data_IF_994225022423
#
_entry.id   IF_994225022423
#
_cell.length_a   1.000
_cell.length_b   1.000
_cell.length_c   1.000
_cell.angle_alpha   90.00
_cell.angle_beta   90.00
_cell.angle_gamma   90.00
#
_symmetry.space_group_name_H-M   'P 1'
#
loop_
_entity.id
_entity.type
_entity.pdbx_description
1 polymer ?
#
# COMPACT_ATOMS: atom_id res chain seq x y z
N UNK A 1 -66.88 -35.70 -12.98
CA UNK A 1 -65.65 -35.31 -13.01
C UNK A 1 -65.12 -34.96 -11.42
N UNK A 2 -64.26 -36.02 -10.89
CA UNK A 2 -63.65 -35.07 -9.56
C UNK A 2 -63.01 -34.07 -9.54
N UNK A 3 -63.48 -32.78 -8.98
CA UNK A 3 -62.86 -32.02 -8.15
C UNK A 3 -61.90 -31.92 -7.17
N UNK A 4 -61.37 -33.33 -6.84
CA UNK A 4 -60.02 -32.59 -6.45
C UNK A 4 -59.50 -31.27 -6.01
N UNK A 5 -59.49 -30.58 -5.15
CA UNK A 5 -59.92 -29.18 -4.64
C UNK A 5 -58.78 -28.24 -4.99
N UNK A 6 -58.46 -27.38 -6.66
CA UNK A 6 -57.75 -26.66 -6.62
C UNK A 6 -57.57 -25.49 -5.58
N UNK A 7 -58.39 -25.14 -4.71
CA UNK A 7 -58.30 -24.27 -3.61
C UNK A 7 -57.22 -24.84 -2.92
N UNK A 8 -57.08 -26.27 -2.37
CA UNK A 8 -56.56 -27.23 -1.34
C UNK A 8 -55.17 -26.99 -2.20
N UNK A 9 -54.67 -27.32 -3.23
CA UNK A 9 -53.14 -26.85 -3.76
C UNK A 9 -52.91 -25.64 -4.09
N UNK A 10 -53.68 -24.69 -3.70
CA UNK A 10 -53.13 -23.01 -3.91
C UNK A 10 -53.00 -22.35 -2.16
N UNK A 11 -53.73 -23.34 -1.46
CA UNK A 11 -53.55 -23.32 0.06
C UNK A 11 -52.23 -23.44 0.50
N UNK A 12 -52.06 -25.02 0.08
CA UNK A 12 -50.87 -26.08 0.68
C UNK A 12 -49.45 -24.81 -0.46
N UNK A 13 -49.97 -24.26 -1.75
CA UNK A 13 -48.75 -23.80 -2.42
C UNK A 13 -48.28 -22.48 -2.05
N UNK A 14 -49.46 -21.51 -1.11
CA UNK A 14 -49.48 -20.56 -0.91
C UNK A 14 -48.84 -20.81 0.71
N UNK A 15 -48.92 -21.62 1.33
CA UNK A 15 -47.96 -21.65 2.42
C UNK A 15 -46.85 -22.07 2.49
N UNK A 16 -46.46 -22.66 1.77
CA UNK A 16 -45.38 -23.32 0.74
C UNK A 16 -44.47 -21.96 0.63
N UNK A 17 -44.93 -20.96 -0.26
CA UNK A 17 -44.05 -20.31 -0.72
C UNK A 17 -44.07 -19.20 0.71
N UNK A 18 -44.87 -18.76 1.23
CA UNK A 18 -44.73 -18.44 2.79
C UNK A 18 -43.87 -18.94 3.48
N UNK A 19 -43.69 -20.11 3.82
CA UNK A 19 -42.73 -20.80 4.22
C UNK A 19 -41.09 -20.72 3.77
N UNK A 20 -41.37 -20.20 2.71
CA UNK A 20 -39.59 -20.60 1.83
C UNK A 20 -39.47 -19.03 1.76
N UNK A 21 -40.59 -17.84 1.72
CA UNK A 21 -40.33 -16.50 2.38
C UNK A 21 -40.33 -16.35 3.63
N UNK A 22 -40.19 -16.79 5.13
CA UNK A 22 -39.80 -17.00 6.00
C UNK A 22 -38.84 -17.69 6.29
N UNK A 23 -38.34 -18.37 5.83
CA UNK A 23 -36.86 -19.12 5.82
C UNK A 23 -35.77 -17.92 5.01
N UNK A 24 -36.04 -17.15 4.03
CA UNK A 24 -35.31 -16.45 3.33
C UNK A 24 -35.48 -14.77 4.50
N UNK A 25 -36.38 -14.84 5.09
CA UNK A 25 -36.62 -13.59 5.45
C UNK A 25 -35.50 -13.18 6.89
N UNK A 26 -35.77 -14.45 7.82
CA UNK A 26 -34.32 -14.98 8.43
C UNK A 26 -33.04 -15.21 8.11
N UNK A 27 -32.85 -15.63 7.37
CA UNK A 27 -31.37 -15.58 6.69
C UNK A 27 -30.90 -14.37 6.17
N UNK A 28 -31.77 -13.34 5.61
CA UNK A 28 -31.01 -12.07 5.76
C UNK A 28 -31.00 -11.06 7.11
N UNK A 29 -32.27 -11.33 8.16
CA UNK A 29 -32.16 -11.00 9.21
C UNK A 29 -31.09 -11.59 9.98
N UNK A 30 -30.61 -12.34 10.10
CA UNK A 30 -29.30 -12.94 10.34
C UNK A 30 -28.33 -12.22 10.20
N UNK A 31 -28.03 -12.16 8.86
CA UNK A 31 -26.64 -11.73 8.50
C UNK A 31 -27.06 -10.31 8.69
N UNK A 32 -27.94 -9.53 9.00
CA UNK A 32 -28.29 -8.19 9.20
C UNK A 32 -27.78 -7.81 10.64
N UNK A 33 -28.18 -8.78 11.74
CA UNK A 33 -27.82 -8.61 13.55
C UNK A 33 -25.98 -9.12 13.38
N UNK A 34 -25.88 -9.85 12.43
CA UNK A 34 -24.37 -10.46 12.63
C UNK A 34 -23.40 -8.84 12.01
N UNK A 35 -23.77 -8.15 10.62
CA UNK A 35 -23.02 -7.02 10.05
C UNK A 35 -23.32 -5.67 11.34
N UNK A 36 -24.50 -5.63 12.61
CA UNK A 36 -24.51 -4.47 13.25
C UNK A 36 -23.94 -5.08 14.48
N UNK A 37 -23.60 -6.63 14.75
CA UNK A 37 -22.44 -7.00 15.48
C UNK A 37 -20.91 -6.83 15.33
N UNK A 38 -20.41 -6.66 14.07
CA UNK A 38 -19.35 -6.35 13.57
C UNK A 38 -19.08 -4.68 13.54
N UNK A 39 -20.23 -4.25 13.14
CA UNK A 39 -20.00 -2.91 13.30
C UNK A 39 -19.76 -2.25 14.88
N UNK A 40 -20.72 -3.05 15.52
CA UNK A 40 -20.63 -2.50 17.18
C UNK A 40 -19.50 -3.08 17.80
N UNK A 41 -18.78 -3.88 17.82
CA UNK A 41 -17.73 -4.21 18.09
C UNK A 41 -16.51 -3.64 17.08
N UNK A 42 -16.17 -3.10 16.11
CA UNK A 42 -15.64 -2.27 15.12
C UNK A 42 -15.48 -0.82 16.55
N UNK A 43 -16.71 -0.37 16.43
CA UNK A 43 -17.15 0.99 17.15
C UNK A 43 -16.82 1.11 18.51
N UNK A 44 -16.88 -0.08 19.12
CA UNK A 44 -16.05 -0.57 20.65
C UNK A 44 -14.67 -0.40 20.57
N UNK A 45 -13.76 -0.40 19.60
CA UNK A 45 -12.52 -0.50 19.35
C UNK A 45 -11.98 0.85 18.59
N UNK A 46 -13.24 1.37 18.44
CA UNK A 46 -12.88 2.90 17.76
C UNK A 46 -11.76 3.95 19.02
N UNK A 47 -12.48 3.82 20.24
CA UNK A 47 -11.61 4.82 20.72
C UNK A 47 -10.44 4.68 21.31
N UNK A 48 -9.93 3.40 21.52
CA UNK A 48 -8.58 3.13 21.46
C UNK A 48 -7.90 3.45 20.68
N UNK A 49 -8.21 3.04 19.02
CA UNK A 49 -7.60 3.58 18.23
C UNK A 49 -7.56 4.89 18.31
N UNK A 50 -8.56 5.73 18.58
CA UNK A 50 -8.31 7.70 18.79
C UNK A 50 -7.19 7.54 19.38
N UNK A 51 -7.61 7.38 20.99
CA UNK A 51 -6.56 7.58 22.25
C UNK A 51 -5.20 7.44 21.48
N UNK A 52 -5.11 6.11 21.24
CA UNK A 52 -3.59 5.67 20.95
C UNK A 52 -3.11 6.90 19.81
N UNK A 53 -4.04 7.13 18.64
CA UNK A 53 -3.28 8.50 17.42
C UNK A 53 -3.25 9.83 18.40
N UNK A 54 -3.92 9.96 19.53
CA UNK A 54 -3.83 11.52 20.43
C UNK A 54 -2.95 11.68 21.21
N UNK A 55 -2.22 10.41 21.11
CA UNK A 55 -0.87 10.72 22.45
C UNK A 55 -0.10 11.08 20.82
N UNK A 56 0.20 12.61 20.74
CA UNK A 56 1.48 13.32 20.67
C UNK A 56 2.73 13.51 21.61
N UNK A 57 3.28 12.67 21.19
CA UNK A 57 5.11 12.70 21.40
C UNK A 57 5.60 13.25 21.01
N UNK A 58 5.35 14.74 21.43
CA UNK A 58 6.38 15.79 20.53
C UNK A 58 7.79 15.24 20.21
N UNK A 59 8.38 14.99 21.01
CA UNK A 59 9.73 14.26 21.15
C UNK A 59 9.75 13.24 19.48
N UNK A 60 8.96 12.36 19.49
CA UNK A 60 8.91 11.26 18.41
C UNK A 60 8.88 11.92 17.87
N UNK A 61 7.87 12.88 17.14
CA UNK A 61 7.91 13.53 15.74
C UNK A 61 8.90 14.87 15.57
N UNK A 62 10.11 15.25 16.78
CA UNK A 62 11.13 16.15 16.23
C UNK A 62 12.11 14.73 15.63
N UNK A 63 12.44 13.87 16.83
CA UNK A 63 13.49 12.54 16.44
C UNK A 63 13.22 12.24 14.75
N UNK A 64 12.11 11.84 14.73
CA UNK A 64 12.08 11.28 12.96
C UNK A 64 12.53 13.01 11.83
N UNK A 65 12.45 13.61 12.08
CA UNK A 65 12.60 15.35 11.43
C UNK A 65 14.17 15.17 11.69
N UNK A 66 14.81 14.59 12.49
CA UNK A 66 16.17 14.78 12.58
C UNK A 66 16.82 13.70 11.57
N UNK A 67 16.46 12.78 11.92
CA UNK A 67 16.95 10.92 11.24
C UNK A 67 16.70 11.51 9.79
N UNK A 68 15.27 12.34 9.69
CA UNK A 68 15.16 12.42 8.38
C UNK A 68 16.07 13.30 7.70
N UNK A 69 16.45 14.30 8.27
CA UNK A 69 17.45 15.45 7.53
C UNK A 69 18.76 14.74 7.61
N UNK A 70 19.58 14.09 8.48
CA UNK A 70 20.73 13.38 8.92
C UNK A 70 20.53 12.47 7.49
N UNK A 71 19.81 11.96 7.31
CA UNK A 71 20.30 10.84 6.11
C UNK A 71 20.05 11.48 4.80
N UNK A 72 18.99 12.18 4.59
CA UNK A 72 19.59 13.01 3.49
C UNK A 72 20.81 13.83 3.29
N UNK A 73 21.28 14.34 4.20
CA UNK A 73 22.52 15.07 4.45
C UNK A 73 23.38 13.95 4.35
N UNK A 74 23.46 12.99 4.95
CA UNK A 74 24.65 11.63 4.68
C UNK A 74 24.77 11.57 3.43
N UNK A 75 23.65 10.82 2.36
CA UNK A 75 23.64 10.63 1.42
C UNK A 75 23.35 11.15 0.02
N UNK A 76 22.85 12.41 0.17
CA UNK A 76 23.02 13.26 -1.07
C UNK A 76 24.39 14.31 -0.64
N UNK A 77 24.03 14.93 0.31
CA UNK A 77 25.30 16.15 0.42
C UNK A 77 26.54 15.79 0.57
N UNK A 78 26.65 14.98 1.70
CA UNK A 78 28.20 14.32 1.70
C UNK A 78 28.80 14.11 0.53
N UNK A 79 27.93 12.73 -0.55
CA UNK A 79 29.20 12.89 -1.24
C UNK A 79 29.46 14.04 -2.01
N UNK A 80 28.16 15.04 -2.24
CA UNK A 80 28.79 15.96 -3.29
C UNK A 80 30.19 16.96 -2.63
N UNK A 81 29.73 17.17 -1.34
CA UNK A 81 30.84 17.79 -0.79
C UNK A 81 32.17 16.53 -1.13
N UNK A 82 32.77 15.65 -0.23
CA UNK A 82 33.54 14.78 -1.05
C UNK A 82 33.72 14.73 -2.49
N UNK A 83 33.04 15.17 -3.45
CA UNK A 83 33.41 15.06 -4.90
C UNK A 83 33.61 16.47 -4.90
N UNK A 84 33.63 17.45 -4.25
CA UNK A 84 34.30 18.68 -4.28
C UNK A 84 35.13 19.21 -3.91
N UNK A 85 35.61 18.13 -2.65
CA UNK A 85 37.61 18.22 -2.22
C UNK A 85 37.97 17.30 -2.83
N UNK A 86 37.64 16.28 -3.64
CA UNK A 86 38.74 15.64 -4.13
C UNK A 86 38.00 15.45 -5.51
N UNK A 87 38.45 16.06 -6.80
CA UNK A 87 37.63 15.64 -7.80
C UNK A 87 38.48 14.79 -8.56
N UNK A 88 39.37 14.03 -8.43
CA UNK A 88 40.51 12.98 -8.68
C UNK A 88 39.16 11.74 -8.47
N UNK A 89 38.56 11.32 -7.73
CA UNK A 89 37.87 10.21 -7.09
C UNK A 89 36.80 10.19 -9.02
N UNK A 90 37.40 9.04 -9.62
CA UNK A 90 36.63 8.77 -10.30
C UNK A 90 35.20 7.71 -9.77
N UNK A 91 33.89 8.10 -10.14
CA UNK A 91 32.75 7.69 -10.13
C UNK A 91 32.49 6.63 -11.34
N UNK A 92 32.37 5.30 -11.17
CA UNK A 92 31.77 4.65 -12.09
C UNK A 92 30.31 4.26 -12.24
N UNK A 93 29.51 4.29 -13.12
CA UNK A 93 27.72 4.27 -13.58
C UNK A 93 27.54 2.66 -14.70
N UNK A 94 27.03 1.93 -13.75
CA UNK A 94 26.82 1.13 -15.17
C UNK A 94 25.13 0.86 -15.32
N UNK A 95 25.23 1.10 -16.38
CA UNK A 95 24.07 1.43 -17.25
C UNK A 95 23.71 0.02 -18.05
N UNK A 96 22.33 -0.02 -18.10
CA UNK A 96 22.22 -1.68 -18.60
C UNK A 96 22.19 -1.28 -20.13
N UNK A 97 22.89 -1.75 -21.32
CA UNK A 97 22.55 -1.95 -22.60
C UNK A 97 21.51 -3.13 -22.90
N UNK A 98 20.51 -2.21 -24.27
CA UNK A 98 20.12 -3.58 -24.89
C UNK A 98 20.64 -3.65 -25.99
N UNK A 99 21.02 -5.30 -25.58
CA UNK A 99 22.38 -6.21 -26.47
C UNK A 99 21.07 -6.22 -27.56
N UNK A 100 20.89 -5.87 -28.74
CA UNK A 100 20.08 -6.26 -29.88
C UNK A 100 20.55 -8.17 -30.16
N UNK A 101 19.87 -8.70 -29.96
CA UNK A 101 19.04 -10.24 -29.99
C UNK A 101 18.72 -10.14 -31.37
N UNK A 102 19.04 -11.19 -32.38
CA UNK A 102 18.33 -11.45 -33.38
C UNK A 102 17.34 -12.11 -32.85
N UNK A 103 15.69 -11.73 -33.95
CA UNK A 103 14.43 -12.35 -33.47
C UNK A 103 13.91 -12.12 -31.81
N UNK A 104 13.71 -10.45 -31.64
CA UNK A 104 13.06 -10.12 -30.48
C UNK A 104 13.20 -10.73 -28.90
N UNK A 105 14.24 -11.27 -29.20
CA UNK A 105 14.86 -11.73 -27.70
C UNK A 105 16.27 -11.08 -26.72
N UNK A 106 15.49 -9.52 -26.60
CA UNK A 106 16.31 -8.78 -26.44
C UNK A 106 16.55 -9.02 -24.48
N UNK A 107 17.86 -9.17 -24.61
CA UNK A 107 17.86 -9.82 -23.18
C UNK A 107 19.05 -8.15 -22.76
N UNK A 108 18.76 -7.93 -21.30
CA UNK A 108 19.65 -6.89 -20.95
C UNK A 108 20.54 -7.57 -20.30
N UNK A 109 21.71 -8.08 -20.79
CA UNK A 109 22.85 -9.12 -20.41
C UNK A 109 23.96 -7.89 -20.22
N UNK A 110 24.20 -7.26 -20.75
CA UNK A 110 25.22 -6.45 -20.48
C UNK A 110 25.33 -4.83 -20.07
N UNK A 111 25.60 -5.16 -18.86
CA UNK A 111 26.37 -3.32 -17.95
C UNK A 111 27.09 -3.20 -18.47
N UNK A 112 27.26 -1.55 -19.25
CA UNK A 112 28.24 -0.76 -19.70
C UNK A 112 28.78 0.03 -18.41
N UNK A 113 29.95 -0.23 -18.02
CA UNK A 113 30.66 0.70 -16.96
C UNK A 113 31.12 2.09 -17.78
N UNK A 114 30.64 3.20 -17.89
CA UNK A 114 30.98 4.41 -17.95
C UNK A 114 31.68 5.32 -16.32
N UNK A 115 32.66 5.48 -16.55
CA UNK A 115 33.20 6.50 -15.55
C UNK A 115 33.58 7.63 -15.64
N UNK A 116 32.67 8.78 -14.88
CA UNK A 116 32.28 9.79 -15.39
C UNK A 116 33.62 10.79 -14.01
N UNK A 117 34.00 11.53 -14.43
CA UNK A 117 35.12 12.67 -13.76
C UNK A 117 34.33 13.73 -13.28
N UNK A 118 33.98 14.32 -11.93
CA UNK A 118 33.88 15.70 -11.12
C UNK A 118 31.97 15.36 -10.41
N UNK A 119 31.30 16.22 -10.61
CA UNK A 119 30.16 15.96 -9.73
C UNK A 119 29.57 15.72 -10.10
N UNK A 120 28.83 14.11 -10.45
CA UNK A 120 27.87 13.81 -11.21
C UNK A 120 26.68 12.89 -10.08
N UNK A 121 25.44 13.77 -10.32
CA UNK A 121 24.92 13.07 -9.70
C UNK A 121 23.85 11.50 -10.53
N UNK A 122 24.24 10.82 -9.61
CA UNK A 122 23.99 9.15 -10.09
C UNK A 122 22.38 8.97 -10.33
N UNK A 123 21.86 7.88 -11.33
CA UNK A 123 21.00 7.38 -11.14
C UNK A 123 20.61 7.04 -9.42
N UNK A 124 20.91 6.44 -9.09
CA UNK A 124 21.26 5.84 -7.51
C UNK A 124 20.58 6.57 -6.78
N UNK A 125 21.37 7.75 -6.46
CA UNK A 125 20.99 9.04 -5.68
C UNK A 125 19.53 9.55 -6.33
N UNK A 126 19.10 9.74 -6.95
CA UNK A 126 18.15 9.84 -7.40
C UNK A 126 17.11 8.94 -7.02
N UNK A 127 17.30 7.79 -7.18
CA UNK A 127 16.36 7.05 -6.48
C UNK A 127 16.15 6.47 -5.25
N UNK A 128 17.39 6.67 -4.52
CA UNK A 128 17.25 6.86 -3.03
C UNK A 128 16.89 7.91 -2.44
N UNK A 129 16.86 9.19 -3.19
CA UNK A 129 16.00 10.54 -2.62
C UNK A 129 14.61 10.20 -3.14
N UNK A 130 14.36 9.79 -3.96
CA UNK A 130 12.66 9.22 -3.75
C UNK A 130 12.27 8.19 -2.99
N UNK A 131 13.09 7.15 -2.99
CA UNK A 131 12.82 6.30 -1.70
C UNK A 131 12.53 7.03 -0.45
N UNK A 132 13.15 7.83 0.04
CA UNK A 132 13.36 8.37 1.72
C UNK A 132 12.14 9.71 1.39
N UNK A 133 12.02 9.95 0.45
CA UNK A 133 11.11 11.37 0.19
C UNK A 133 9.75 10.18 0.44
N UNK A 134 9.42 9.41 -0.52
CA UNK A 134 8.42 8.60 -0.34
C UNK A 134 7.81 8.07 1.16
N UNK A 135 9.13 7.47 1.89
CA UNK A 135 8.95 6.69 3.36
C UNK A 135 8.44 7.62 4.26
N UNK A 136 9.24 8.84 3.81
CA UNK A 136 9.11 9.71 5.14
C UNK A 136 7.51 10.86 4.50
N UNK A 137 7.05 10.79 3.42
CA UNK A 137 5.76 11.22 3.42
C UNK A 137 4.45 9.98 3.27
N UNK A 138 4.42 8.93 2.86
CA UNK A 138 4.42 7.43 3.21
C UNK A 138 4.15 7.54 5.04
N UNK A 139 4.81 7.11 5.75
CA UNK A 139 4.52 7.35 7.12
C UNK A 139 3.87 8.91 7.97
N UNK A 140 3.75 9.48 6.88
CA UNK A 140 3.21 11.13 7.22
C UNK A 140 1.78 11.04 7.33
N UNK A 141 1.01 10.14 5.95
CA UNK A 141 -0.26 10.20 5.55
C UNK A 141 -0.93 8.71 6.85
N UNK A 142 -0.35 8.56 7.10
CA UNK A 142 -0.87 7.77 8.23
C UNK A 142 -1.39 8.49 9.90
N UNK A 143 -1.11 9.56 9.64
CA UNK A 143 -1.33 10.58 10.91
C UNK A 143 -2.85 11.20 10.88
#
# INVERSE_FOLDING_TARGET
MTTLPTELISLVGSSFFAALMKIWGKTVETRKMERLMLISSAQAQHPLYQDLRNIKSPGFQWTRRVIALLAVFFIIVFPKLMSIWHPEILISIGYPEWSDGFLFTSSCDKVKWVSMHGLVITPLDTHLVSAIIGLYFGGALVR
#
